data_IF_870272459779
#
_entry.id   IF_870272459779
#
_cell.length_a   1.000
_cell.length_b   1.000
_cell.length_c   1.000
_cell.angle_alpha   90.00
_cell.angle_beta   90.00
_cell.angle_gamma   90.00
#
_symmetry.space_group_name_H-M   'P 1'
#
loop_
_entity.id
_entity.type
_entity.pdbx_description
1 polymer ?
#
# COMPACT_ATOMS: atom_id res chain seq x y z
N UNK A 1 -11.27 -5.87 -2.40
CA UNK A 1 -10.95 -6.62 -1.89
C UNK A 1 -11.94 -7.74 -2.11
N UNK A 2 -12.87 -7.83 -1.67
CA UNK A 2 -14.22 -8.90 -1.36
C UNK A 2 -14.51 -9.10 -2.69
N UNK A 3 -13.79 -8.57 -3.89
CA UNK A 3 -15.08 -8.61 -5.12
C UNK A 3 -14.16 -8.95 -5.74
N UNK A 4 -12.85 -9.26 -5.11
CA UNK A 4 -11.55 -10.07 -6.74
C UNK A 4 -11.10 -11.02 -5.86
N UNK A 5 -11.39 -11.57 -4.60
CA UNK A 5 -11.03 -13.02 -3.71
C UNK A 5 -12.60 -13.35 -3.00
N UNK A 6 -13.82 -12.98 -3.07
CA UNK A 6 -15.18 -13.40 -2.22
C UNK A 6 -15.75 -13.79 -3.11
N UNK A 7 -17.05 -14.90 -2.57
CA UNK A 7 -17.72 -15.28 -3.63
C UNK A 7 -18.85 -14.71 -3.47
N UNK A 8 -19.66 -14.88 -4.61
CA UNK A 8 -21.13 -14.13 -5.55
C UNK A 8 -21.79 -13.57 -4.14
N UNK A 9 -21.78 -14.11 -2.77
CA UNK A 9 -22.62 -13.35 -1.85
C UNK A 9 -22.06 -12.81 -1.16
N UNK A 10 -20.10 -12.41 -1.04
CA UNK A 10 -19.40 -11.87 -0.04
C UNK A 10 -19.65 -12.15 1.32
N UNK A 11 -19.48 -13.10 1.56
CA UNK A 11 -19.78 -13.84 2.88
C UNK A 11 -18.50 -14.82 2.78
N UNK A 12 -17.88 -15.16 2.26
CA UNK A 12 -16.74 -15.79 2.26
C UNK A 12 -15.42 -15.22 1.29
N UNK A 13 -14.21 -15.22 1.81
CA UNK A 13 -13.09 -14.74 1.03
C UNK A 13 -12.14 -16.25 1.30
N UNK A 14 -11.84 -16.26 -0.24
CA UNK A 14 -10.76 -17.75 -0.59
C UNK A 14 -9.57 -16.99 -0.39
N UNK A 15 -8.82 -18.11 -0.63
CA UNK A 15 -7.13 -17.70 -0.22
C UNK A 15 -6.85 -16.68 -0.97
N UNK A 16 -6.23 -15.43 -0.94
CA UNK A 16 -5.49 -14.34 -1.61
C UNK A 16 -4.63 -14.50 -2.37
N UNK A 17 -4.64 -15.01 -3.30
CA UNK A 17 -3.74 -14.86 -4.17
C UNK A 17 -4.07 -13.88 -5.44
N UNK A 18 -2.98 -13.01 -6.21
CA UNK A 18 -2.67 -12.06 -6.49
C UNK A 18 -2.31 -12.30 -7.81
N UNK A 19 -1.26 -13.57 -8.04
CA UNK A 19 -0.82 -13.88 -8.91
C UNK A 19 -1.63 -14.71 -9.95
N UNK A 20 -3.15 -14.63 -9.93
CA UNK A 20 -3.53 -15.08 -10.93
C UNK A 20 -4.48 -14.10 -11.39
N UNK A 21 -4.72 -13.35 -10.90
CA UNK A 21 -5.35 -11.68 -11.64
C UNK A 21 -4.92 -10.55 -12.22
N UNK A 22 -5.22 -10.58 -13.58
CA UNK A 22 -5.21 -9.15 -14.01
C UNK A 22 -5.04 -7.83 -13.45
N UNK A 23 -5.89 -8.20 -12.63
CA UNK A 23 -6.22 -6.61 -11.93
C UNK A 23 -5.26 -7.11 -10.21
N UNK A 24 -4.02 -6.10 -9.74
CA UNK A 24 -3.81 -6.87 -8.33
C UNK A 24 -4.58 -6.13 -6.94
N UNK A 25 -4.79 -7.24 -6.28
CA UNK A 25 -5.75 -6.40 -4.71
C UNK A 25 -5.21 -5.55 -4.16
N UNK A 26 -4.24 -5.56 -4.04
CA UNK A 26 -3.16 -4.27 -3.09
C UNK A 26 -2.43 -4.11 -4.29
N UNK A 27 -1.32 -2.73 -3.84
CA UNK A 27 -0.20 -2.76 -4.33
C UNK A 27 1.11 -3.83 -4.34
N UNK A 28 0.98 -3.92 -2.75
CA UNK A 28 1.67 -5.14 -2.14
C UNK A 28 1.37 -6.25 -1.63
N UNK A 29 2.14 -7.21 -1.43
CA UNK A 29 1.61 -8.66 -0.83
C UNK A 29 1.32 -8.24 0.87
N UNK A 30 2.37 -7.35 1.39
CA UNK A 30 2.51 -6.70 2.65
C UNK A 30 1.00 -5.69 2.98
N UNK A 31 0.49 -5.22 2.06
CA UNK A 31 -0.50 -4.30 2.71
C UNK A 31 -1.77 -5.31 2.50
N UNK A 32 -1.66 -6.07 1.34
CA UNK A 32 -2.87 -7.13 1.61
C UNK A 32 -2.71 -7.86 3.35
N UNK A 33 -1.66 -8.24 3.62
CA UNK A 33 -1.55 -8.97 4.75
C UNK A 33 -2.02 -8.26 5.70
N UNK A 34 -1.75 -6.80 5.90
CA UNK A 34 -2.24 -5.53 6.71
C UNK A 34 -3.50 -5.16 6.86
N UNK A 35 -4.26 -5.33 5.74
CA UNK A 35 -5.15 -5.33 5.65
C UNK A 35 -6.44 -6.01 6.33
N UNK A 36 -5.79 -7.96 6.18
CA UNK A 36 -6.34 -8.58 6.78
C UNK A 36 -6.13 -9.10 7.90
N UNK A 37 -5.55 -8.86 8.21
CA UNK A 37 -4.82 -8.08 9.78
C UNK A 37 -5.92 -7.40 10.78
N UNK A 38 -5.87 -5.93 10.25
CA UNK A 38 -6.98 -5.44 10.71
C UNK A 38 -7.85 -5.76 10.65
N UNK A 39 -8.70 -6.39 9.85
CA UNK A 39 -10.10 -6.95 9.24
C UNK A 39 -10.77 -7.87 10.33
N UNK A 40 -9.38 -8.67 10.41
CA UNK A 40 -9.37 -9.90 11.32
C UNK A 40 -9.63 -9.54 12.80
N UNK A 41 -8.68 -8.22 13.56
CA UNK A 41 -8.33 -7.62 14.36
C UNK A 41 -10.22 -7.03 15.30
N UNK A 42 -10.24 -6.36 14.27
CA UNK A 42 -11.54 -5.89 14.75
C UNK A 42 -12.86 -6.71 14.58
N UNK A 43 -12.70 -8.18 14.06
CA UNK A 43 -13.76 -9.10 13.66
C UNK A 43 -14.56 -9.46 12.80
N UNK A 44 -14.22 -8.23 11.43
CA UNK A 44 -14.73 -8.29 10.64
C UNK A 44 -14.85 -9.46 9.45
N UNK A 45 -13.75 -10.67 9.98
CA UNK A 45 -13.30 -11.66 9.30
C UNK A 45 -13.19 -12.51 10.32
N UNK A 46 -12.82 -13.54 9.88
CA UNK A 46 -12.96 -15.08 11.02
C UNK A 46 -12.46 -16.64 10.33
N UNK A 47 -11.66 -17.27 10.69
CA UNK A 47 -10.96 -18.23 9.83
C UNK A 47 -12.18 -19.09 9.64
N UNK A 48 -12.05 -19.11 8.07
CA UNK A 48 -13.47 -20.78 7.89
C UNK A 48 -12.43 -21.98 7.68
N UNK A 49 -14.13 -23.01 8.40
CA UNK A 49 -13.59 -24.12 8.63
C UNK A 49 -12.74 -24.87 7.27
N UNK A 50 -12.91 -24.36 6.23
CA UNK A 50 -12.74 -24.46 4.86
C UNK A 50 -11.86 -24.67 4.45
N UNK A 51 -10.69 -24.10 5.51
CA UNK A 51 -9.07 -23.35 5.69
C UNK A 51 -8.01 -25.23 6.00
N UNK A 52 -7.35 -25.18 4.90
CA UNK A 52 -6.52 -26.68 4.95
C UNK A 52 -5.69 -26.55 6.02
N UNK A 53 -5.23 -27.42 6.58
CA UNK A 53 -4.19 -27.92 7.71
C UNK A 53 -2.88 -26.95 7.49
N UNK A 54 -2.83 -27.11 6.83
CA UNK A 54 -1.34 -26.63 5.82
C UNK A 54 -1.54 -24.63 6.14
N UNK A 55 -2.63 -24.22 6.82
CA UNK A 55 -3.03 -22.88 7.07
C UNK A 55 -2.81 -22.50 8.16
N UNK A 56 -2.21 -23.42 9.26
CA UNK A 56 -2.50 -23.45 10.74
C UNK A 56 -0.85 -23.60 11.20
N UNK A 57 -0.08 -22.67 11.50
CA UNK A 57 1.44 -23.27 12.42
C UNK A 57 0.84 -23.82 13.26
N UNK A 58 1.20 -24.68 13.36
CA UNK A 58 1.22 -26.24 15.18
C UNK A 58 2.34 -25.97 15.50
N UNK A 59 2.64 -26.29 16.66
CA UNK A 59 3.65 -26.63 18.10
C UNK A 59 3.41 -27.79 18.97
N UNK A 60 4.20 -28.91 18.96
CA UNK A 60 3.96 -30.08 19.92
C UNK A 60 4.15 -29.55 21.13
N UNK A 61 3.12 -29.75 21.87
CA UNK A 61 3.52 -29.38 23.96
C UNK A 61 3.37 -31.18 24.40
N UNK A 62 3.33 -30.91 25.47
CA UNK A 62 3.51 -32.28 26.04
C UNK A 62 2.50 -33.03 26.24
N UNK A 63 0.72 -32.46 25.81
CA UNK A 63 -0.30 -32.67 25.81
C UNK A 63 -1.28 -32.81 24.35
N UNK A 64 -0.02 -32.79 23.15
CA UNK A 64 -0.05 -32.72 21.91
C UNK A 64 -0.05 -30.84 20.99
N UNK A 65 -0.70 -31.64 20.10
CA UNK A 65 -0.21 -30.23 18.87
C UNK A 65 -0.93 -29.14 19.16
N UNK A 66 -1.13 -28.27 19.36
CA UNK A 66 -1.20 -26.61 19.77
C UNK A 66 -1.66 -25.60 18.32
N UNK A 67 -2.29 -24.84 18.31
CA UNK A 67 -2.02 -24.08 17.39
C UNK A 67 -1.57 -22.60 17.69
N UNK A 68 -0.80 -22.21 16.92
CA UNK A 68 0.56 -20.96 17.78
C UNK A 68 -0.02 -20.26 16.77
N UNK A 69 -0.66 -20.32 15.24
CA UNK A 69 -1.13 -19.11 14.82
C UNK A 69 -1.57 -20.26 13.58
N UNK A 70 -1.87 -18.42 12.61
CA UNK A 70 -2.57 -18.80 11.27
C UNK A 70 -1.72 -18.35 10.00
N UNK A 71 -1.17 -19.23 8.95
CA UNK A 71 -0.74 -18.04 7.71
C UNK A 71 -2.01 -17.50 6.69
N UNK A 72 -1.83 -16.52 6.89
CA UNK A 72 -2.96 -15.66 6.57
C UNK A 72 -3.28 -15.26 4.72
N UNK A 73 -2.18 -15.86 4.08
CA UNK A 73 -2.87 -15.67 2.48
C UNK A 73 -2.60 -17.54 2.29
N UNK A 74 -2.97 -18.43 3.03
CA UNK A 74 -3.21 -20.15 2.74
C UNK A 74 -4.58 -20.27 3.64
N UNK A 75 -4.92 -19.08 4.96
CA UNK A 75 -6.34 -19.06 5.53
C UNK A 75 -7.38 -18.73 4.79
N UNK A 76 -8.41 -19.28 4.91
CA UNK A 76 -9.73 -19.49 4.07
C UNK A 76 -10.66 -18.51 4.92
N UNK A 77 -11.11 -17.11 4.77
CA UNK A 77 -11.79 -16.37 5.43
C UNK A 77 -13.01 -16.64 5.38
N UNK A 78 -14.34 -16.57 6.35
CA UNK A 78 -15.68 -15.94 6.54
C UNK A 78 -15.80 -14.59 7.12
N UNK A 79 -16.94 -13.83 6.31
CA UNK A 79 -16.67 -12.79 6.30
C UNK A 79 -18.24 -12.52 7.28
N UNK A 80 -17.61 -11.71 8.69
CA UNK A 80 -19.17 -11.41 9.51
C UNK A 80 -19.52 -10.32 9.15
N UNK A 81 -20.34 -9.86 8.10
CA UNK A 81 -21.40 -9.20 7.54
C UNK A 81 -22.37 -9.62 6.82
N UNK A 82 -23.90 -9.11 7.08
CA UNK A 82 -24.79 -9.75 6.73
C UNK A 82 -25.45 -8.83 4.97
N UNK A 83 -25.68 -9.77 4.26
CA UNK A 83 -25.57 -9.34 2.76
C UNK A 83 -25.92 -7.89 2.62
N UNK A 84 -27.38 -7.36 3.72
CA UNK A 84 -27.76 -6.21 3.61
C UNK A 84 -27.27 -5.31 3.98
N UNK A 85 -26.24 -5.50 4.62
CA UNK A 85 -24.90 -4.55 5.42
C UNK A 85 -23.59 -4.12 4.19
N UNK A 86 -23.56 -5.69 3.46
CA UNK A 86 -22.40 -5.30 2.64
C UNK A 86 -22.76 -4.34 1.35
N UNK A 87 -23.94 -4.83 1.08
CA UNK A 87 -24.46 -3.75 -0.47
C UNK A 87 -24.44 -2.43 -0.01
N UNK A 88 -24.70 -1.44 1.28
CA UNK A 88 -24.74 -0.66 1.90
C UNK A 88 -23.18 -0.15 2.24
N UNK A 89 -22.31 -0.93 2.58
CA UNK A 89 -20.83 -0.76 2.69
C UNK A 89 -20.08 -0.56 1.34
N UNK A 90 -20.79 -1.36 0.52
CA UNK A 90 -20.21 -1.00 -0.78
C UNK A 90 -20.77 -0.08 -1.99
N UNK A 91 -21.52 1.04 -1.27
CA UNK A 91 -22.05 2.03 -1.91
C UNK A 91 -20.77 3.05 -1.04
N UNK A 92 -20.74 3.64 -2.22
CA UNK A 92 -19.85 4.79 -1.70
C UNK A 92 -20.57 6.03 -0.74
N UNK A 93 -20.30 5.23 0.18
CA UNK A 93 -19.95 7.29 1.20
C UNK A 93 -18.98 7.51 0.92
N UNK A 94 -19.47 9.18 0.73
CA UNK A 94 -18.12 9.79 0.91
C UNK A 94 -18.57 10.04 2.26
N UNK A 95 -17.13 9.64 3.17
CA UNK A 95 -16.15 9.49 4.24
C UNK A 95 -15.88 10.57 4.39
N UNK A 96 -16.61 11.99 5.08
CA UNK A 96 -15.86 13.05 5.77
C UNK A 96 -14.86 12.78 5.71
N UNK A 97 -14.01 13.58 5.03
CA UNK A 97 -12.41 13.48 4.79
C UNK A 97 -12.18 14.07 5.90
N UNK A 98 -11.91 13.35 6.74
CA UNK A 98 -10.69 13.46 8.30
C UNK A 98 -9.30 12.51 8.22
N UNK A 99 -8.88 12.97 9.23
CA UNK A 99 -7.21 12.92 9.42
C UNK A 99 -6.88 10.92 8.72
N UNK A 100 -8.13 10.46 9.09
CA UNK A 100 -7.89 8.90 8.73
C UNK A 100 -8.02 8.89 7.86
N UNK A 101 -8.92 9.42 6.22
CA UNK A 101 -8.81 9.27 5.21
C UNK A 101 -7.88 10.16 4.80
N UNK A 102 -6.81 11.07 5.11
CA UNK A 102 -5.75 11.30 4.88
C UNK A 102 -4.32 10.26 5.35
N UNK A 103 -4.49 9.51 6.12
CA UNK A 103 -3.93 8.30 6.55
C UNK A 103 -3.87 7.14 5.66
N UNK A 104 -4.84 7.22 5.54
CA UNK A 104 -4.85 5.64 4.01
C UNK A 104 -4.41 6.05 2.86
N UNK A 105 -4.85 7.26 2.76
CA UNK A 105 -4.01 7.62 1.44
C UNK A 105 -2.62 8.03 1.07
N UNK A 106 -1.78 8.20 2.86
CA UNK A 106 -0.34 8.08 2.79
C UNK A 106 -0.27 6.75 2.34
N UNK A 107 -0.94 6.17 3.34
CA UNK A 107 -0.04 4.35 3.24
C UNK A 107 -0.36 4.24 2.37
N UNK A 108 -1.41 3.86 1.15
CA UNK A 108 -1.84 3.60 -0.13
C UNK A 108 -1.00 3.92 -1.15
N UNK A 109 -0.40 5.04 -0.78
CA UNK A 109 1.05 5.88 -1.81
C UNK A 109 2.16 5.07 -1.65
N UNK A 110 2.46 5.04 -0.31
CA UNK A 110 3.81 4.50 0.16
C UNK A 110 3.57 3.17 -0.19
N UNK A 111 2.23 2.26 -0.38
CA UNK A 111 2.50 0.66 -0.27
C UNK A 111 2.82 0.49 -2.18
N UNK A 112 2.08 1.96 -2.70
CA UNK A 112 2.21 1.66 -4.26
C UNK A 112 3.65 2.12 -4.74
N UNK A 113 4.44 3.21 -4.02
CA UNK A 113 5.97 3.65 -4.37
C UNK A 113 6.40 2.45 -3.85
N UNK A 114 6.29 1.48 -2.65
CA UNK A 114 7.41 0.80 -2.53
C UNK A 114 7.05 -0.48 -3.68
N UNK A 115 5.94 -1.00 -4.04
CA UNK A 115 5.72 -1.77 -5.08
C UNK A 115 6.19 -1.70 -6.11
N UNK A 116 6.60 -0.14 -6.96
CA UNK A 116 7.55 0.12 -7.79
C UNK A 116 8.96 -0.22 -7.62
N UNK A 117 9.26 0.36 -6.16
CA UNK A 117 10.87 -0.02 -5.84
C UNK A 117 11.50 -1.57 -6.06
N UNK A 118 9.72 -2.24 -5.34
CA UNK A 118 10.59 -3.72 -5.40
C UNK A 118 10.05 -4.22 -7.01
N UNK A 119 9.75 -4.15 -7.93
CA UNK A 119 9.87 -4.59 -9.31
C UNK A 119 11.00 -4.17 -9.90
N UNK A 120 11.31 -2.76 -9.70
CA UNK A 120 12.22 -1.84 -10.34
C UNK A 120 13.64 -3.30 -9.92
N UNK A 121 14.03 -2.83 -8.47
CA UNK A 121 15.11 -3.64 -8.19
C UNK A 121 14.79 -4.99 -8.44
N UNK A 122 14.18 -5.54 -8.59
CA UNK A 122 13.84 -6.68 -9.20
C UNK A 122 14.45 -7.19 -10.70
N UNK A 123 14.11 -5.99 -11.32
CA UNK A 123 14.32 -6.05 -12.71
C UNK A 123 15.97 -5.79 -12.83
N UNK A 124 16.64 -4.96 -11.95
CA UNK A 124 18.22 -5.01 -12.11
C UNK A 124 18.83 -5.64 -11.20
N UNK A 125 18.08 -6.96 -10.83
CA UNK A 125 18.75 -7.76 -9.88
C UNK A 125 19.30 -7.25 -8.82
N UNK A 126 18.76 -6.00 -8.22
CA UNK A 126 18.76 -5.79 -6.35
C UNK A 126 18.12 -6.27 -5.65
N UNK A 127 18.14 -7.68 -5.71
CA UNK A 127 16.84 -8.20 -4.62
C UNK A 127 17.33 -8.23 -3.42
N UNK A 128 17.06 -7.36 -2.52
CA UNK A 128 16.23 -7.38 -1.36
C UNK A 128 15.15 -6.63 -0.88
N UNK A 129 14.28 -7.04 -0.18
CA UNK A 129 13.22 -6.59 0.16
C UNK A 129 13.39 -4.82 0.83
N UNK A 130 12.52 -3.75 0.57
CA UNK A 130 12.04 -2.82 1.36
C UNK A 130 11.99 -2.91 2.79
N UNK A 131 13.33 -2.48 3.63
CA UNK A 131 12.99 -2.57 5.19
C UNK A 131 12.53 -1.49 5.60
N UNK A 132 11.94 -1.30 6.80
CA UNK A 132 11.49 0.32 7.57
C UNK A 132 12.30 1.31 7.20
N UNK A 133 13.37 1.54 7.11
CA UNK A 133 14.26 2.65 6.64
C UNK A 133 13.82 3.16 5.17
N UNK A 134 13.23 2.23 4.31
CA UNK A 134 13.13 2.43 3.31
C UNK A 134 11.59 2.93 2.93
N UNK A 135 10.59 2.69 3.98
CA UNK A 135 9.36 2.95 4.10
C UNK A 135 9.45 4.07 4.22
N UNK A 136 9.75 4.38 5.87
CA UNK A 136 10.31 5.69 6.04
C UNK A 136 10.34 6.94 5.12
N UNK A 137 11.28 6.90 4.59
CA UNK A 137 12.15 7.75 3.47
C UNK A 137 10.61 7.84 2.55
N UNK A 138 10.17 7.39 1.72
CA UNK A 138 9.25 7.08 0.90
C UNK A 138 8.05 7.73 1.53
N UNK A 139 7.69 7.17 2.85
CA UNK A 139 6.63 8.06 3.77
C UNK A 139 6.96 9.74 3.76
N UNK A 140 7.99 10.14 3.80
CA UNK A 140 8.39 11.45 3.98
C UNK A 140 8.26 12.39 2.47
N UNK A 141 8.78 11.57 1.59
CA UNK A 141 8.22 12.04 0.32
C UNK A 141 7.10 11.49 -0.06
N UNK A 142 6.16 11.33 -0.14
CA UNK A 142 4.90 11.29 -0.19
C UNK A 142 3.97 11.99 0.74
N UNK A 143 4.52 12.64 1.85
CA UNK A 143 3.87 13.40 2.38
C UNK A 143 4.28 14.90 2.03
N UNK A 144 5.45 15.09 1.46
CA UNK A 144 5.43 16.36 0.70
C UNK A 144 5.23 16.61 -0.94
N UNK A 145 5.21 15.06 -2.09
CA UNK A 145 5.12 14.95 -3.37
C UNK A 145 3.96 14.31 -3.26
N UNK A 146 3.83 13.91 -4.64
CA UNK A 146 2.78 12.92 -5.07
C UNK A 146 3.18 11.34 -5.20
N UNK A 147 2.85 10.53 -5.51
CA UNK A 147 3.13 9.46 -5.71
C UNK A 147 3.72 8.91 -7.14
N UNK A 148 3.40 9.90 -8.14
CA UNK A 148 3.77 10.13 -8.98
C UNK A 148 5.43 10.72 -9.21
N UNK A 149 5.75 11.58 -8.06
CA UNK A 149 6.45 12.55 -8.01
C UNK A 149 7.91 11.06 -7.64
N UNK A 150 7.10 10.13 -6.05
CA UNK A 150 7.80 9.16 -5.19
C UNK A 150 8.60 8.59 -6.22
N UNK A 151 7.62 8.06 -7.48
CA UNK A 151 8.47 7.07 -8.09
C UNK A 151 9.54 7.58 -9.19
N UNK A 152 9.39 8.73 -9.15
CA UNK A 152 10.82 9.27 -9.97
C UNK A 152 11.78 9.66 -8.99
N UNK A 153 11.68 9.82 -8.08
CA UNK A 153 12.94 10.01 -6.77
C UNK A 153 13.10 8.19 -6.68
N UNK A 154 12.53 7.59 -6.76
CA UNK A 154 13.11 6.13 -6.78
C UNK A 154 13.78 5.73 -8.18
N UNK A 155 12.65 6.05 -9.37
CA UNK A 155 13.50 6.16 -10.60
C UNK A 155 14.99 6.66 -10.92
N UNK A 156 15.60 8.16 -10.10
CA UNK A 156 16.55 8.21 -10.25
C UNK A 156 17.36 7.81 -9.27
N UNK A 157 17.07 7.36 -8.14
CA UNK A 157 18.13 6.37 -7.23
C UNK A 157 18.00 5.65 -8.18
N UNK A 158 17.45 4.27 -8.51
CA UNK A 158 17.80 3.30 -8.69
C UNK A 158 18.53 3.73 -9.83
N UNK A 159 18.73 4.06 -11.29
CA UNK A 159 19.80 4.78 -12.01
C UNK A 159 21.25 4.87 -11.75
N UNK A 160 20.95 5.90 -10.58
CA UNK A 160 22.36 6.29 -9.87
C UNK A 160 23.19 4.95 -9.64
N UNK A 161 22.36 4.29 -8.89
CA UNK A 161 22.88 2.83 -7.76
C UNK A 161 23.55 2.17 -8.88
N UNK A 162 22.62 1.81 -9.77
CA UNK A 162 23.29 0.89 -11.22
C UNK A 162 24.40 0.79 -11.50
N UNK A 163 24.12 2.59 -12.25
CA UNK A 163 25.15 3.11 -13.16
C UNK A 163 26.61 2.93 -11.54
N UNK A 164 26.58 3.10 -10.73
CA UNK A 164 27.53 2.90 -10.02
C UNK A 164 28.35 1.34 -9.63
N UNK A 165 27.30 0.42 -9.88
CA UNK A 165 27.63 -1.20 -9.68
C UNK A 165 28.37 -1.19 -11.23
N UNK A 166 27.42 -0.60 -12.16
CA UNK A 166 28.24 -1.29 -13.45
C UNK A 166 29.79 -0.96 -13.60
N UNK A 167 29.37 0.59 -12.90
CA UNK A 167 31.16 1.13 -13.04
C UNK A 167 32.30 0.42 -11.55
N UNK A 168 31.90 -0.59 -11.48
CA UNK A 168 32.35 -1.51 -10.34
C UNK A 168 32.83 -0.43 -9.24
N UNK A 169 32.28 0.57 -8.82
CA UNK A 169 32.29 1.43 -7.39
C UNK A 169 31.35 0.66 -6.45
N UNK A 170 30.64 -0.28 -6.47
CA UNK A 170 29.76 -0.90 -5.65
C UNK A 170 29.35 -2.19 -5.93
N UNK A 171 29.48 -3.31 -4.97
CA UNK A 171 29.34 -4.60 -5.38
C UNK A 171 27.72 -4.82 -5.57
N UNK A 172 26.83 -5.75 -5.75
CA UNK A 172 25.34 -6.18 -5.65
C UNK A 172 24.84 -5.80 -4.87
N UNK A 173 25.61 -6.23 -3.67
CA UNK A 173 24.65 -6.62 -2.34
C UNK A 173 24.98 -4.88 -1.33
N UNK A 174 26.02 -4.59 -1.18
CA UNK A 174 26.38 -3.01 -1.80
C UNK A 174 25.56 -1.91 -2.12
N UNK A 175 25.51 -2.01 -3.60
CA UNK A 175 24.54 -1.28 -3.96
C UNK A 175 22.79 -1.52 -3.86
N UNK A 176 22.28 -3.05 -3.33
CA UNK A 176 21.02 -2.92 -2.74
C UNK A 176 20.57 -2.12 -1.42
N UNK A 177 21.91 -2.40 -0.92
CA UNK A 177 21.91 -1.56 0.81
C UNK A 177 22.10 0.24 0.30
N UNK A 178 22.33 0.76 -0.01
CA UNK A 178 22.78 1.92 -0.24
C UNK A 178 21.53 2.72 -0.79
N UNK A 179 20.12 1.92 -0.98
CA UNK A 179 19.38 2.30 -2.23
C UNK A 179 18.51 3.64 -0.95
N UNK A 180 18.24 3.55 -0.08
CA UNK A 180 17.55 4.17 0.97
C UNK A 180 18.57 5.65 1.36
N UNK A 181 19.94 5.36 1.31
CA UNK A 181 21.05 6.86 2.26
C UNK A 181 20.49 6.85 0.47
N UNK A 182 20.86 6.79 -0.98
CA UNK A 182 20.77 7.71 -1.94
C UNK A 182 19.57 8.04 -2.19
N UNK A 183 18.33 7.31 -2.05
CA UNK A 183 16.70 7.91 -1.91
C UNK A 183 16.70 8.95 -0.89
N UNK A 184 17.01 9.00 0.17
CA UNK A 184 17.29 10.22 1.62
C UNK A 184 17.84 11.24 0.81
N UNK A 185 19.60 11.39 0.50
CA UNK A 185 20.18 12.83 -0.05
C UNK A 185 19.43 13.14 -0.64
N UNK A 186 18.63 12.68 -1.87
CA UNK A 186 18.03 12.87 -3.46
C UNK A 186 17.28 13.74 -2.47
N UNK A 187 15.93 13.51 -2.08
CA UNK A 187 14.92 14.16 -1.04
C UNK A 187 15.29 15.04 -0.56
N UNK A 188 16.44 15.14 0.21
CA UNK A 188 17.05 16.20 1.26
C UNK A 188 17.45 17.10 0.24
N UNK A 189 18.23 17.03 -0.80
CA UNK A 189 18.79 17.99 -1.81
C UNK A 189 17.32 18.76 -2.59
N UNK A 190 16.43 18.26 -2.69
CA UNK A 190 15.29 18.98 -3.66
C UNK A 190 14.60 19.33 -2.83
N UNK A 191 14.15 19.18 -1.23
CA UNK A 191 13.92 19.99 -0.42
C UNK A 191 15.11 21.17 0.14
N UNK A 192 16.11 21.26 -0.20
CA UNK A 192 16.87 22.25 0.16
C UNK A 192 16.86 23.51 -1.04
N UNK A 193 16.79 23.12 -2.41
CA UNK A 193 17.56 23.60 -3.02
C UNK A 193 16.20 24.61 -4.20
N UNK A 194 14.96 23.80 -3.31
CA UNK A 194 13.69 23.87 -4.06
C UNK A 194 13.20 23.68 -5.31
N UNK A 195 13.71 22.62 -5.67
CA UNK A 195 13.26 21.78 -6.61
C UNK A 195 12.33 20.99 -7.02
N UNK A 196 11.81 21.40 -7.87
CA UNK A 196 9.91 20.36 -8.67
C UNK A 196 10.63 18.88 -9.11
N UNK A 197 10.28 17.93 -8.51
CA UNK A 197 10.80 16.54 -9.09
C UNK A 197 9.49 16.38 -10.46
N UNK A 198 9.81 15.97 -11.09
CA UNK A 198 9.01 15.02 -12.17
C UNK A 198 7.42 14.14 -11.81
N UNK A 199 6.49 14.42 -12.59
CA UNK A 199 5.46 13.41 -12.32
C UNK A 199 5.28 12.67 -13.19
N UNK A 200 5.48 10.97 -12.82
CA UNK A 200 5.83 9.83 -13.62
C UNK A 200 4.24 9.56 -13.90
N UNK A 201 4.25 9.11 -15.29
CA UNK A 201 2.95 7.96 -15.25
C UNK A 201 2.56 6.66 -14.22
N UNK A 202 1.72 6.43 -13.87
CA UNK A 202 1.59 4.84 -13.17
C UNK A 202 2.16 3.91 -13.92
N UNK A 203 2.63 3.15 -13.62
CA UNK A 203 3.34 2.05 -13.76
C UNK A 203 2.68 0.81 -13.38
N UNK A 204 2.48 -0.30 -14.37
CA UNK A 204 1.02 -1.14 -14.29
C UNK A 204 -0.16 -0.86 -14.07
N UNK A 205 -0.87 -2.03 -13.84
CA UNK A 205 -2.15 -1.88 -13.22
C UNK A 205 -2.05 -1.41 -11.80
N UNK A 206 -3.49 -0.82 -11.78
CA UNK A 206 -3.75 0.04 -10.53
C UNK A 206 -4.55 -0.53 -9.77
N UNK A 207 -3.91 -1.26 -8.25
CA UNK A 207 -4.66 -2.05 -7.97
C UNK A 207 -6.44 -1.81 -7.32
N UNK A 208 -7.31 -2.69 -7.47
CA UNK A 208 -8.38 -2.74 -6.67
C UNK A 208 -8.70 -2.19 -5.30
N UNK A 209 -7.81 -2.15 -4.29
CA UNK A 209 -7.58 -1.42 -3.48
C UNK A 209 -7.23 0.16 -3.37
N UNK A 210 -6.51 0.16 -4.11
CA UNK A 210 -6.30 2.08 -4.74
C UNK A 210 -7.64 2.35 -5.88
N UNK A 211 -8.18 1.89 -6.65
CA UNK A 211 -9.21 2.18 -6.84
C UNK A 211 -10.53 2.37 -6.18
N UNK A 212 -10.47 1.59 -5.15
CA UNK A 212 -12.04 1.85 -4.37
C UNK A 212 -11.53 3.12 -3.36
N UNK A 213 -10.12 3.13 -2.94
CA UNK A 213 -9.91 4.39 -2.12
C UNK A 213 -9.94 5.29 -2.91
N UNK A 214 -8.90 5.83 -3.89
CA UNK A 214 -8.82 7.35 -4.75
C UNK A 214 -10.04 7.03 -5.29
N UNK A 215 -11.48 6.26 -5.74
CA UNK A 215 -12.76 6.48 -6.49
C UNK A 215 -13.99 6.33 -5.69
N UNK A 216 -13.95 5.87 -4.49
CA UNK A 216 -15.08 5.63 -3.77
C UNK A 216 -14.95 6.41 -2.64
N UNK A 217 -13.71 6.42 -1.65
CA UNK A 217 -13.92 6.65 -0.39
C UNK A 217 -13.21 8.41 -0.37
N UNK A 218 -12.40 8.73 -1.37
CA UNK A 218 -11.38 9.80 -1.75
C UNK A 218 -12.34 11.14 -2.93
N UNK A 219 -12.93 10.28 -3.28
CA UNK A 219 -13.38 11.07 -3.92
C UNK A 219 -12.58 11.83 -5.56
N UNK A 220 -11.38 11.70 -5.45
CA UNK A 220 -10.65 11.94 -5.99
C UNK A 220 -10.28 11.02 -7.68
N UNK A 221 -11.51 10.29 -8.48
CA UNK A 221 -11.65 10.23 -9.35
C UNK A 221 -10.56 9.70 -10.09
N UNK A 222 -9.52 8.93 -9.58
CA UNK A 222 -8.46 8.31 -10.25
C UNK A 222 -7.09 9.06 -10.14
N UNK A 223 -7.39 10.83 -9.50
CA UNK A 223 -6.20 11.42 -9.15
C UNK A 223 -5.13 11.01 -8.20
N UNK A 224 -5.81 10.15 -7.46
CA UNK A 224 -5.21 9.62 -6.00
C UNK A 224 -3.57 9.15 -6.40
N UNK A 225 -3.00 9.26 -7.62
CA UNK A 225 -1.45 9.12 -7.51
C UNK A 225 -0.73 10.47 -8.11
N UNK A 226 -1.48 11.09 -8.64
CA UNK A 226 -1.15 12.51 -9.29
C UNK A 226 -1.08 13.42 -8.26
N UNK A 227 -1.75 13.68 -7.54
CA UNK A 227 -1.96 14.69 -6.49
C UNK A 227 -1.60 14.32 -5.28
N UNK A 228 -0.82 14.82 -4.87
CA UNK A 228 -0.69 14.81 -3.36
C UNK A 228 -1.34 14.81 -2.00
N UNK A 229 -1.27 13.74 -1.29
CA UNK A 229 -1.93 13.91 -0.10
C UNK A 229 -2.17 15.05 0.79
N UNK A 230 -3.17 15.26 0.78
CA UNK A 230 -2.91 16.87 1.76
C UNK A 230 -5.16 16.96 2.33
N UNK A 231 -5.57 17.41 3.32
CA UNK A 231 -6.56 17.85 3.65
C UNK A 231 -7.44 18.88 2.48
N UNK A 232 -6.34 19.59 2.02
CA UNK A 232 -6.50 20.69 0.50
C UNK A 232 -6.98 19.66 -0.33
N UNK A 233 -6.58 19.08 -0.58
CA UNK A 233 -6.95 18.05 -1.91
C UNK A 233 -8.50 17.18 -1.58
N UNK A 234 -8.70 16.96 -0.49
CA UNK A 234 -9.65 16.13 -0.31
C UNK A 234 -10.95 17.24 -0.26
N UNK A 235 -11.09 18.61 0.09
CA UNK A 235 -12.03 20.21 -0.22
C UNK A 235 -12.01 20.70 1.21
N UNK A 236 -10.94 19.96 1.78
CA UNK A 236 -10.91 21.14 3.16
C UNK A 236 -9.66 22.16 2.95
N UNK A 237 -10.31 23.11 2.24
CA UNK A 237 -9.85 24.41 3.01
C UNK A 237 -10.68 24.65 4.08
N UNK A 238 -9.79 25.37 5.18
CA UNK A 238 -10.40 25.93 6.04
C UNK A 238 -11.39 27.37 5.97
N UNK A 239 -12.37 26.93 6.13
CA UNK A 239 -13.51 27.81 5.73
C UNK A 239 -12.83 29.26 6.95
N UNK A 240 -11.96 29.87 6.60
CA UNK A 240 -11.81 31.50 7.26
C UNK A 240 -13.25 32.03 7.46
N UNK A 241 -13.94 31.26 8.25
CA UNK A 241 -15.40 32.34 8.42
C UNK A 241 -14.89 33.73 7.92
N UNK A 242 -15.82 34.47 7.57
CA UNK A 242 -16.01 36.13 7.55
C UNK A 242 -16.05 36.49 8.96
N UNK A 243 -15.33 37.15 9.24
CA UNK A 243 -15.87 38.01 10.67
C UNK A 243 -17.19 38.13 10.48
N UNK A 244 -18.26 37.60 12.25
CA UNK A 244 -19.27 38.66 11.89
C UNK A 244 -19.55 39.55 11.78
N UNK A 245 -20.71 40.18 11.00
CA UNK A 245 -20.96 41.01 10.33
C UNK A 245 -21.26 42.48 11.65
N UNK A 246 -20.58 43.43 11.66
CA UNK A 246 -20.21 44.52 12.76
C UNK A 246 -21.91 44.95 12.65
#
# INVERSE_FOLDING_TARGET
MLRAAGDETCTFIDRVDQSTSKQPIAPTEEYIREMLLELWNCGAIYVSDESEVEAFGVEQHADGLRVKGVYIFKTCWNVCVTGATVIEMMRPRQIEPDADALSFWIDMSVSEALAYLNNERARVGLDAPSGEKTTAIIRMIVEKYSTAEAVFFIWVTLRDVVYARESKRLNRVHAANCIPVYLSSKFEKYMSEGWEPKSYNRFGAQSLASDILYNNVLGLRGDGFTKRPSLEALGRTDKVLPPPNE
#
